data_IF_134814461063
#
_entry.id   IF_134814461063
#
_cell.length_a   1.000
_cell.length_b   1.000
_cell.length_c   1.000
_cell.angle_alpha   90.00
_cell.angle_beta   90.00
_cell.angle_gamma   90.00
#
_symmetry.space_group_name_H-M   'P 1'
#
loop_
_entity.id
_entity.type
_entity.pdbx_description
1 polymer ?
#
# COMPACT_ATOMS: atom_id res chain seq x y z
N UNK A 1 -58.31 2.88 -51.23
CA UNK A 1 -59.05 2.89 -50.37
C UNK A 1 -59.06 3.22 -48.91
N UNK A 2 -58.65 3.24 -47.95
CA UNK A 2 -57.73 3.66 -46.54
C UNK A 2 -57.81 2.23 -45.61
N UNK A 3 -57.34 1.57 -45.51
CA UNK A 3 -57.61 0.10 -44.13
C UNK A 3 -56.97 1.35 -43.26
N UNK A 4 -57.81 1.90 -42.21
CA UNK A 4 -57.60 2.55 -40.86
C UNK A 4 -57.06 1.23 -40.01
N UNK A 5 -55.43 1.70 -39.22
CA UNK A 5 -55.14 0.64 -38.48
C UNK A 5 -55.14 1.52 -37.38
N UNK A 6 -55.96 1.03 -36.14
CA UNK A 6 -56.15 1.92 -34.63
C UNK A 6 -55.13 1.35 -34.06
N UNK A 7 -54.27 1.92 -33.49
CA UNK A 7 -53.07 1.83 -32.70
C UNK A 7 -53.58 2.52 -31.00
N UNK A 8 -53.76 1.18 -30.63
CA UNK A 8 -54.20 1.80 -29.04
C UNK A 8 -52.69 2.04 -28.32
N UNK A 9 -52.98 2.78 -27.58
CA UNK A 9 -51.76 3.42 -27.08
C UNK A 9 -50.99 2.17 -25.55
N UNK A 10 -49.59 1.71 -25.91
CA UNK A 10 -49.25 1.01 -25.03
C UNK A 10 -49.28 1.89 -23.66
N UNK A 11 -49.82 1.42 -22.38
CA UNK A 11 -49.81 2.22 -21.51
C UNK A 11 -47.98 1.29 -20.60
N UNK A 12 -47.07 2.33 -20.45
CA UNK A 12 -46.17 2.24 -19.70
C UNK A 12 -45.86 1.34 -18.55
N UNK A 13 -45.30 0.48 -18.23
CA UNK A 13 -45.08 -0.73 -16.81
C UNK A 13 -44.52 0.74 -15.79
N UNK A 14 -45.40 1.20 -14.81
CA UNK A 14 -44.61 1.80 -13.69
C UNK A 14 -43.77 0.85 -13.11
N UNK A 15 -42.34 1.25 -13.51
CA UNK A 15 -41.43 0.92 -12.48
C UNK A 15 -41.54 1.05 -10.93
N UNK A 16 -41.48 0.25 -9.92
CA UNK A 16 -41.41 0.71 -8.55
C UNK A 16 -39.68 1.63 -8.00
N UNK A 17 -40.00 2.96 -7.60
CA UNK A 17 -39.29 3.41 -7.05
C UNK A 17 -38.95 2.69 -5.87
N UNK A 18 -37.63 2.63 -5.60
CA UNK A 18 -37.41 1.99 -4.34
C UNK A 18 -36.17 3.32 -3.87
N UNK A 19 -37.00 3.08 -2.56
CA UNK A 19 -35.89 4.25 -1.92
C UNK A 19 -35.03 4.28 -1.78
N UNK A 20 -33.58 5.68 -2.00
CA UNK A 20 -32.55 5.77 -2.13
C UNK A 20 -32.25 5.80 -0.30
N UNK A 21 -31.07 4.46 -0.61
CA UNK A 21 -30.36 4.72 0.98
C UNK A 21 -30.01 5.90 1.49
N UNK A 22 -30.48 6.87 2.99
CA UNK A 22 -29.72 7.69 3.12
C UNK A 22 -28.30 7.86 3.40
N UNK A 23 -27.77 8.84 2.88
CA UNK A 23 -26.57 9.20 2.63
C UNK A 23 -25.88 9.40 4.50
N UNK A 24 -25.47 7.83 4.76
CA UNK A 24 -24.89 8.07 6.30
C UNK A 24 -23.92 8.83 6.18
N UNK A 25 -23.52 10.23 6.68
CA UNK A 25 -22.12 10.76 7.30
C UNK A 25 -21.59 9.76 8.22
N UNK A 26 -20.51 9.21 7.58
CA UNK A 26 -20.17 8.20 8.57
C UNK A 26 -18.97 8.88 8.64
N UNK A 27 -18.63 9.49 10.01
CA UNK A 27 -17.67 10.39 10.54
C UNK A 27 -16.46 9.66 9.88
N UNK A 28 -15.21 10.44 9.43
CA UNK A 28 -13.88 9.80 9.13
C UNK A 28 -13.46 8.78 10.28
N UNK A 29 -13.36 7.23 9.85
CA UNK A 29 -12.86 6.40 10.63
C UNK A 29 -11.09 6.20 10.67
N UNK A 30 -10.43 7.51 10.46
CA UNK A 30 -9.65 7.07 10.70
C UNK A 30 -8.53 5.91 11.13
N UNK A 31 -7.69 5.90 10.05
CA UNK A 31 -6.90 4.74 9.99
C UNK A 31 -6.22 4.17 11.41
N UNK A 32 -6.63 4.84 12.69
CA UNK A 32 -5.83 4.39 13.86
C UNK A 32 -6.24 2.97 14.35
N UNK A 33 -7.74 2.39 13.62
CA UNK A 33 -8.15 0.80 14.07
C UNK A 33 -7.04 0.02 13.87
N UNK A 34 -6.25 -0.13 12.73
CA UNK A 34 -5.08 -1.27 12.09
C UNK A 34 -4.42 -0.95 13.11
N UNK A 35 -3.95 -0.10 13.31
CA UNK A 35 -2.60 0.14 13.91
C UNK A 35 -2.25 -0.34 15.61
N UNK A 36 -4.23 0.35 15.87
CA UNK A 36 -4.16 0.08 17.68
C UNK A 36 -4.48 -1.75 17.71
N UNK A 37 -5.14 -2.43 16.62
CA UNK A 37 -4.95 -3.77 16.49
C UNK A 37 -3.68 -4.46 16.63
N UNK A 38 -2.59 -3.98 15.68
CA UNK A 38 -1.18 -4.63 15.43
C UNK A 38 -0.60 -4.45 16.56
N UNK A 39 -0.47 -2.82 16.71
CA UNK A 39 0.57 -2.79 17.63
C UNK A 39 0.29 -1.64 19.12
N UNK A 40 -0.95 -2.11 19.63
CA UNK A 40 -1.34 -1.35 20.47
C UNK A 40 -0.85 0.35 20.92
N UNK A 41 -2.17 1.13 21.47
CA UNK A 41 -1.87 2.21 21.39
C UNK A 41 -0.77 2.72 22.01
N UNK A 42 -0.16 3.91 21.61
CA UNK A 42 1.11 4.95 22.12
C UNK A 42 2.10 4.32 21.64
N UNK A 43 2.98 5.43 21.07
CA UNK A 43 4.29 4.59 19.61
C UNK A 43 5.06 4.58 20.59
N UNK A 44 5.42 3.58 21.34
CA UNK A 44 6.25 3.31 21.79
C UNK A 44 5.78 1.68 22.70
N UNK A 45 6.00 0.65 21.10
CA UNK A 45 6.06 -0.79 21.76
C UNK A 45 7.31 -1.52 21.05
N UNK A 46 7.99 -2.43 21.26
CA UNK A 46 9.67 -2.83 22.06
C UNK A 46 9.77 -3.50 19.97
N UNK A 47 11.03 -2.45 19.94
CA UNK A 47 11.79 -3.26 18.50
C UNK A 47 12.43 -4.63 19.00
N UNK A 48 11.69 -5.75 18.66
CA UNK A 48 12.01 -7.25 19.46
C UNK A 48 12.68 -7.78 18.35
N UNK A 49 13.18 -7.46 16.84
CA UNK A 49 13.78 -8.04 15.86
C UNK A 49 15.22 -7.62 15.67
N UNK A 50 15.82 -6.68 16.37
CA UNK A 50 17.14 -6.07 16.31
C UNK A 50 17.68 -6.39 17.27
N UNK A 51 17.93 -7.56 18.06
CA UNK A 51 18.89 -7.42 19.12
C UNK A 51 20.16 -8.17 18.57
N UNK A 52 20.98 -6.96 18.08
CA UNK A 52 22.38 -7.36 18.05
C UNK A 52 22.67 -6.67 18.98
N UNK A 53 23.93 -7.48 19.98
CA UNK A 53 24.70 -7.21 21.15
C UNK A 53 25.77 -6.50 21.01
N UNK A 54 25.70 -5.00 20.32
CA UNK A 54 26.53 -4.34 20.89
C UNK A 54 26.09 -2.40 20.36
N UNK A 55 26.18 -1.62 21.25
CA UNK A 55 26.54 0.20 20.98
C UNK A 55 25.05 0.16 20.80
N UNK A 56 24.49 0.47 22.34
CA UNK A 56 23.47 1.28 22.78
C UNK A 56 24.04 2.74 22.20
N UNK A 57 23.19 3.27 21.24
CA UNK A 57 23.75 4.73 21.44
C UNK A 57 23.28 5.43 20.03
N UNK A 58 23.89 4.22 19.21
CA UNK A 58 23.45 4.72 17.57
C UNK A 58 22.94 3.86 16.57
N UNK A 59 21.35 3.09 17.18
CA UNK A 59 21.14 2.54 17.19
C UNK A 59 19.73 2.23 15.76
N UNK A 60 19.53 3.83 15.85
CA UNK A 60 17.65 4.14 15.36
C UNK A 60 18.44 4.25 13.72
N UNK A 61 19.65 5.40 13.80
CA UNK A 61 20.12 5.48 12.54
C UNK A 61 20.99 4.19 11.57
N UNK A 62 21.19 3.16 12.62
CA UNK A 62 21.53 1.86 12.07
C UNK A 62 20.89 0.99 11.47
N UNK A 63 19.30 0.86 12.25
CA UNK A 63 18.55 0.22 11.34
C UNK A 63 17.70 1.38 10.01
N UNK A 64 17.44 2.13 10.44
CA UNK A 64 17.03 3.01 9.28
C UNK A 64 17.94 3.15 7.95
N UNK A 65 18.83 3.03 8.77
CA UNK A 65 20.35 3.11 7.09
C UNK A 65 20.21 1.44 6.74
N UNK A 66 19.98 0.49 7.35
CA UNK A 66 20.40 -1.24 6.83
C UNK A 66 19.25 -0.80 6.11
N UNK A 67 17.96 -0.88 6.67
CA UNK A 67 16.57 -0.99 5.83
C UNK A 67 16.51 0.06 4.02
N UNK A 68 17.26 0.99 4.29
CA UNK A 68 17.50 2.15 3.03
C UNK A 68 18.28 1.55 2.26
N UNK A 69 18.91 0.77 2.50
CA UNK A 69 20.33 0.03 1.99
C UNK A 69 19.89 -1.51 1.39
N UNK A 70 18.79 -1.86 2.04
CA UNK A 70 17.86 -3.06 1.68
C UNK A 70 16.67 -2.93 0.56
N UNK A 71 16.36 -1.76 0.73
CA UNK A 71 15.47 -1.26 -0.59
C UNK A 71 16.62 -0.54 -1.61
N UNK A 72 17.64 -0.32 -1.63
CA UNK A 72 18.16 -0.06 -2.98
C UNK A 72 19.13 -1.09 -3.65
N UNK A 73 19.15 -2.58 -2.43
CA UNK A 73 19.46 -3.67 -3.37
C UNK A 73 18.87 -4.06 -3.99
N UNK A 74 17.46 -4.48 -3.46
CA UNK A 74 16.24 -5.04 -3.81
C UNK A 74 16.11 -4.01 -5.45
N UNK A 75 15.81 -2.71 -5.31
CA UNK A 75 15.55 -2.17 -6.41
C UNK A 75 16.49 -1.60 -7.62
N UNK A 76 17.68 -2.34 -7.19
CA UNK A 76 18.80 -1.50 -8.74
C UNK A 76 18.61 -1.63 -9.70
N UNK A 77 17.66 -2.70 -10.20
CA UNK A 77 17.63 -3.06 -11.47
C UNK A 77 16.20 -2.49 -12.23
N UNK A 78 15.93 -1.70 -11.29
CA UNK A 78 13.96 -1.19 -11.43
C UNK A 78 13.99 0.33 -12.10
N UNK A 79 14.07 0.48 -13.26
CA UNK A 79 13.35 1.72 -13.88
C UNK A 79 12.59 2.95 -13.00
N UNK A 80 12.77 4.14 -13.33
CA UNK A 80 12.16 4.72 -12.72
C UNK A 80 12.50 5.03 -10.93
N UNK A 81 13.13 4.13 -10.71
CA UNK A 81 13.37 4.23 -9.05
C UNK A 81 14.51 4.68 -8.49
N UNK A 82 14.92 5.63 -8.05
CA UNK A 82 15.78 6.09 -6.87
C UNK A 82 15.44 6.00 -5.80
N UNK A 83 16.09 5.08 -4.75
CA UNK A 83 15.75 5.57 -3.34
C UNK A 83 16.85 5.83 -2.45
N UNK A 84 16.39 6.96 -2.10
CA UNK A 84 17.55 8.04 -1.25
C UNK A 84 17.06 8.23 0.19
N UNK A 85 15.58 8.05 0.12
CA UNK A 85 14.68 8.38 1.54
C UNK A 85 13.79 7.79 1.88
N UNK A 86 12.72 7.58 2.78
CA UNK A 86 11.52 7.51 3.01
C UNK A 86 10.84 8.03 2.61
N UNK A 87 10.67 9.52 2.02
CA UNK A 87 9.46 10.25 1.48
C UNK A 87 9.25 10.43 -0.03
N UNK A 88 10.00 11.37 -0.33
CA UNK A 88 9.62 11.95 -1.98
C UNK A 88 10.46 10.74 -2.91
N UNK A 89 11.65 9.85 -2.65
CA UNK A 89 11.42 8.61 -3.65
C UNK A 89 10.47 7.47 -3.99
N UNK A 90 9.30 7.86 -2.61
CA UNK A 90 8.07 6.85 -2.66
C UNK A 90 6.86 7.46 -3.26
N UNK A 91 6.88 8.72 -3.50
CA UNK A 91 5.78 9.33 -4.04
C UNK A 91 5.29 9.33 -5.02
N UNK A 92 5.99 8.71 -6.04
CA UNK A 92 5.28 8.23 -7.57
C UNK A 92 4.35 6.42 -7.44
N UNK A 93 5.11 5.78 -6.40
CA UNK A 93 4.66 4.53 -6.14
C UNK A 93 5.44 3.03 -6.64
N UNK A 94 6.43 3.95 -8.17
CA UNK A 94 6.84 3.14 -8.58
C UNK A 94 7.77 2.05 -7.41
N UNK A 95 8.56 2.80 -6.40
CA UNK A 95 9.68 2.36 -5.52
C UNK A 95 9.00 1.08 -4.56
N UNK A 96 7.45 1.31 -4.54
CA UNK A 96 6.20 0.33 -3.75
C UNK A 96 6.23 -0.61 -4.63
N UNK A 97 6.33 -0.88 -5.72
CA UNK A 97 5.65 -1.90 -6.66
C UNK A 97 6.60 -2.70 -7.65
N UNK A 98 8.57 -1.96 -7.48
CA UNK A 98 9.58 -2.55 -7.61
C UNK A 98 9.81 -3.58 -6.60
N UNK A 99 9.86 -3.23 -5.01
CA UNK A 99 9.55 -4.09 -4.35
C UNK A 99 9.12 -5.32 -3.97
N UNK A 100 7.99 -5.01 -4.08
CA UNK A 100 6.95 -6.16 -4.56
C UNK A 100 7.19 -6.51 -5.21
N UNK A 101 7.76 -6.88 -6.63
CA UNK A 101 7.37 -7.63 -7.93
C UNK A 101 9.00 -8.15 -7.37
N UNK A 102 9.94 -7.73 -6.53
CA UNK A 102 11.27 -8.21 -6.73
C UNK A 102 10.55 -9.59 -6.06
N UNK A 103 9.89 -9.87 -5.17
CA UNK A 103 9.59 -11.03 -4.51
C UNK A 103 8.15 -11.92 -5.10
N UNK A 104 7.41 -11.20 -5.44
CA UNK A 104 6.54 -11.91 -6.52
C UNK A 104 6.37 -11.29 -8.21
N UNK A 105 7.36 -11.72 -8.62
CA UNK A 105 7.16 -11.10 -10.82
C UNK A 105 6.21 -11.34 -10.68
N UNK A 106 5.45 -12.85 -10.71
CA UNK A 106 4.35 -12.99 -11.11
C UNK A 106 3.33 -12.45 -11.20
N UNK A 107 2.98 -11.37 -9.91
CA UNK A 107 2.02 -10.41 -9.46
C UNK A 107 1.41 -9.70 -10.07
N UNK A 108 2.37 -9.36 -11.14
CA UNK A 108 1.98 -8.17 -12.12
C UNK A 108 3.07 -7.65 -12.90
N UNK A 109 2.85 -7.26 -14.29
CA UNK A 109 4.29 -6.50 -15.16
C UNK A 109 4.54 -5.45 -14.91
N UNK A 110 5.92 -5.34 -14.14
CA UNK A 110 6.38 -4.03 -13.71
C UNK A 110 6.55 -2.93 -15.15
N UNK A 111 6.67 -3.85 -16.17
CA UNK A 111 7.10 -2.75 -17.32
C UNK A 111 6.23 -1.87 -18.05
N UNK A 112 5.02 -2.24 -17.61
CA UNK A 112 3.84 -1.57 -17.95
C UNK A 112 3.48 -0.06 -17.16
N UNK A 113 3.93 0.01 -15.61
CA UNK A 113 3.89 0.83 -15.07
C UNK A 113 4.59 2.23 -15.61
N UNK A 114 3.41 3.01 -15.19
CA UNK A 114 3.73 5.08 -15.20
C UNK A 114 4.07 5.04 -13.98
N UNK A 115 5.03 6.36 -13.96
CA UNK A 115 4.93 6.81 -12.30
C UNK A 115 3.92 7.78 -12.48
N UNK A 116 3.36 8.27 -13.32
CA UNK A 116 2.45 9.20 -13.12
C UNK A 116 0.98 9.04 -12.65
N UNK A 117 0.66 7.94 -12.72
CA UNK A 117 -0.29 6.68 -12.65
C UNK A 117 -0.24 6.33 -11.12
N UNK A 118 0.10 7.02 -10.38
CA UNK A 118 0.38 7.16 -8.49
C UNK A 118 -0.84 6.43 -8.34
N UNK A 119 -1.67 6.90 -8.45
CA UNK A 119 -3.27 5.97 -7.50
C UNK A 119 -3.12 4.43 -8.12
N UNK A 120 -2.73 3.91 -9.43
CA UNK A 120 -3.23 2.81 -9.55
C UNK A 120 -1.79 1.92 -8.83
N UNK A 121 -0.34 2.50 -9.14
CA UNK A 121 0.85 2.25 -8.40
C UNK A 121 0.38 1.78 -6.79
N UNK A 122 -0.22 2.64 -6.25
CA UNK A 122 0.10 2.49 -4.72
C UNK A 122 -1.34 1.36 -4.40
N UNK A 123 -2.37 1.28 -5.01
CA UNK A 123 -3.29 -0.01 -5.26
C UNK A 123 -2.84 -1.12 -5.27
N UNK A 124 -2.40 -1.15 -6.37
CA UNK A 124 -1.96 -1.95 -6.81
C UNK A 124 -0.36 -3.24 -5.92
N UNK A 125 0.42 -2.09 -5.68
CA UNK A 125 0.76 -2.70 -4.44
C UNK A 125 0.97 -2.69 -3.07
N UNK A 126 0.19 -2.19 -2.82
CA UNK A 126 -0.50 -2.70 -1.10
C UNK A 126 -1.34 -3.57 -1.05
N UNK A 127 -2.33 -3.32 -2.08
CA UNK A 127 -3.07 -4.97 -2.38
C UNK A 127 -2.41 -6.24 -2.54
N UNK A 128 -1.42 -6.04 -3.32
CA UNK A 128 -0.66 -7.41 -3.82
C UNK A 128 0.33 -7.77 -1.82
N UNK A 129 0.66 -6.68 -1.73
CA UNK A 129 1.91 -6.88 -0.43
C UNK A 129 0.75 -7.54 1.07
N UNK A 130 -0.54 -7.13 0.87
CA UNK A 130 -1.71 -7.74 1.77
C UNK A 130 -1.69 -9.48 1.30
N UNK A 131 -2.29 -9.47 0.21
CA UNK A 131 -2.46 -10.42 -0.75
C UNK A 131 -1.42 -11.71 -0.49
N UNK A 132 -0.17 -11.55 -0.73
CA UNK A 132 0.73 -12.35 -0.79
C UNK A 132 1.63 -12.60 -0.22
N UNK A 133 2.29 -11.33 0.99
CA UNK A 133 2.84 -10.98 1.80
C UNK A 133 2.12 -11.04 3.30
N UNK A 134 1.15 -10.70 3.37
CA UNK A 134 0.44 -10.87 4.59
C UNK A 134 0.96 -9.37 5.19
N UNK A 135 1.04 -8.37 4.63
CA UNK A 135 1.88 -7.31 5.29
C UNK A 135 0.10 -6.10 5.32
N UNK A 136 -0.20 -6.06 6.64
CA UNK A 136 -0.90 -4.93 7.04
C UNK A 136 -0.60 -3.35 6.19
N UNK A 137 -1.87 -3.15 5.63
CA UNK A 137 -2.23 -1.75 4.92
C UNK A 137 -1.93 -0.48 5.90
N UNK A 138 -1.04 -0.28 5.80
CA UNK A 138 -0.50 0.84 7.09
C UNK A 138 -0.47 2.17 6.96
N UNK A 139 -0.63 2.03 5.07
CA UNK A 139 -0.66 3.64 4.12
C UNK A 139 -2.08 3.36 3.64
N UNK A 140 -3.10 4.46 3.42
CA UNK A 140 -4.10 4.84 2.85
C UNK A 140 -3.97 4.93 1.11
N UNK A 141 -4.09 4.69 0.09
CA UNK A 141 -3.73 5.12 -1.33
C UNK A 141 -4.30 6.39 -1.21
N UNK A 142 -5.54 6.94 -0.78
CA UNK A 142 -5.92 8.59 -0.77
C UNK A 142 -5.25 9.35 -0.27
N UNK A 143 -4.56 9.31 1.03
CA UNK A 143 -3.77 10.08 1.53
C UNK A 143 -2.28 10.13 0.92
N UNK A 144 -1.83 9.34 0.16
CA UNK A 144 0.04 8.87 -0.25
C UNK A 144 -0.43 9.65 -1.86
N UNK A 145 -1.52 9.80 -2.38
CA UNK A 145 -1.58 10.69 -3.80
C UNK A 145 -2.07 12.05 -3.26
N UNK A 146 -3.21 12.33 -2.22
CA UNK A 146 -3.24 14.18 -1.93
C UNK A 146 -2.13 14.30 -1.79
N UNK A 147 -1.29 13.79 -0.71
CA UNK A 147 -0.06 14.72 -0.24
C UNK A 147 1.22 14.20 -1.91
N UNK A 148 1.77 15.29 -2.02
CA UNK A 148 2.98 15.33 -3.14
C UNK A 148 3.90 14.42 -2.82
N UNK A 149 4.10 14.80 -1.34
CA UNK A 149 5.32 14.01 -0.58
C UNK A 149 4.69 13.11 0.82
N UNK A 150 5.32 12.03 0.70
CA UNK A 150 4.40 11.04 1.91
C UNK A 150 5.27 11.13 3.21
N UNK A 151 4.75 11.42 4.21
CA UNK A 151 5.84 11.63 5.71
C UNK A 151 6.67 10.13 5.94
N UNK A 152 7.97 10.46 6.48
CA UNK A 152 8.86 10.14 6.37
C UNK A 152 8.95 8.73 7.04
N UNK A 153 8.00 8.71 8.03
CA UNK A 153 7.72 7.91 9.90
C UNK A 153 7.01 6.93 9.02
N UNK A 154 5.88 7.48 8.66
CA UNK A 154 4.83 6.21 7.90
C UNK A 154 5.29 5.18 6.80
N UNK A 155 5.65 5.87 6.07
CA UNK A 155 6.56 5.54 5.02
C UNK A 155 7.47 4.29 5.82
N UNK A 156 8.43 4.43 6.28
CA UNK A 156 9.34 3.49 7.06
C UNK A 156 9.18 2.82 7.49
N UNK A 157 7.90 3.26 8.40
CA UNK A 157 6.98 2.16 9.42
C UNK A 157 6.02 0.98 8.30
N UNK A 158 5.57 1.32 7.49
CA UNK A 158 5.40 0.66 6.36
C UNK A 158 6.36 -0.23 5.71
N UNK A 159 7.49 -0.07 5.52
CA UNK A 159 8.82 -0.79 5.30
C UNK A 159 9.13 -1.71 6.25
N UNK A 160 9.57 -1.60 7.47
CA UNK A 160 9.46 -2.05 8.02
C UNK A 160 8.84 -3.29 8.82
N UNK A 161 7.45 -3.44 8.25
CA UNK A 161 6.32 -4.08 8.20
C UNK A 161 6.58 -4.99 7.40
N UNK A 162 6.66 -4.60 5.96
CA UNK A 162 7.07 -5.44 4.68
C UNK A 162 7.75 -6.18 5.04
N UNK A 163 9.37 -5.66 5.56
CA UNK A 163 10.38 -6.53 5.39
C UNK A 163 9.83 -7.65 6.80
N UNK A 164 9.39 -7.72 7.87
CA UNK A 164 9.32 -8.19 8.73
C UNK A 164 8.11 -9.48 8.02
N UNK A 165 7.34 -8.93 7.16
CA UNK A 165 6.34 -10.29 6.97
C UNK A 165 7.02 -11.11 5.89
N UNK A 166 8.19 -10.56 5.20
CA UNK A 166 8.55 -11.07 4.24
C UNK A 166 9.75 -12.29 4.59
N UNK A 167 10.29 -11.92 6.41
CA UNK A 167 11.35 -12.58 6.84
C UNK A 167 10.10 -14.11 7.15
N UNK A 168 9.24 -13.87 8.03
CA UNK A 168 8.43 -14.63 8.59
C UNK A 168 7.86 -15.53 7.22
N UNK A 169 7.82 -14.70 6.10
CA UNK A 169 7.62 -15.98 4.92
C UNK A 169 8.75 -16.98 4.79
N UNK A 170 9.98 -16.57 5.51
CA UNK A 170 10.97 -17.12 4.73
C UNK A 170 12.05 -16.86 3.53
N UNK A 171 11.50 -15.55 2.71
CA UNK A 171 11.36 -14.82 1.86
C UNK A 171 12.71 -13.71 1.79
N UNK A 172 13.14 -13.57 2.67
CA UNK A 172 14.58 -12.76 3.23
C UNK A 172 15.00 -13.67 4.12
N UNK A 173 16.55 -14.12 3.53
CA UNK A 173 17.28 -15.08 4.10
C UNK A 173 18.43 -13.96 4.71
N UNK A 174 17.64 -14.22 6.76
CA UNK A 174 18.38 -13.40 7.41
C UNK A 174 19.41 -14.83 7.53
N UNK A 175 21.05 -14.21 7.41
CA UNK A 175 22.01 -15.05 7.90
C UNK A 175 21.83 -15.71 9.53
N UNK A 176 21.11 -16.98 9.99
CA UNK A 176 21.29 -17.54 11.02
C UNK A 176 22.87 -17.97 11.41
N UNK A 177 23.39 -17.18 12.32
CA UNK A 177 24.55 -17.65 12.45
C UNK A 177 24.44 -18.73 13.39
#
# INVERSE_FOLDING_TARGET
PLCVVSLRPAMRPRVPRKPLPQRRRGGHRSNRKAIVDKFGGAASGPTALFRNKTAAGAAIGGVKSMLLEWCRAMTRNYEHVDIQNFSSSWSSGMAFCALIHRFFPEAFDYATLDPAERRHNFTLAFSTAEKLADCAQLLEVDDMVRLAVPDSKCVYTYIQELYRSLVQKGLVKTKKK
#
